data_IF_506696285503
#
_entry.id   IF_506696285503
#
_cell.length_a   1.000
_cell.length_b   1.000
_cell.length_c   1.000
_cell.angle_alpha   90.00
_cell.angle_beta   90.00
_cell.angle_gamma   90.00
#
_symmetry.space_group_name_H-M   'P 1'
#
loop_
_entity.id
_entity.type
_entity.pdbx_description
1 polymer ?
#
# COMPACT_ATOMS: atom_id res chain seq x y z
N UNK A 1 -16.06 6.46 8.18
CA UNK A 1 -14.28 6.89 8.83
C UNK A 1 -13.91 7.64 6.88
N UNK A 2 -14.39 7.77 5.88
CA UNK A 2 -13.36 7.89 4.96
C UNK A 2 -13.28 9.47 5.25
N UNK A 3 -13.93 10.46 5.75
CA UNK A 3 -14.19 11.98 5.75
C UNK A 3 -13.09 12.32 6.17
N UNK A 4 -12.75 11.94 7.58
CA UNK A 4 -11.82 12.44 8.20
C UNK A 4 -10.39 12.15 8.27
N UNK A 5 -10.23 10.62 7.36
CA UNK A 5 -9.26 10.46 6.46
C UNK A 5 -8.93 11.41 5.16
N UNK A 6 -9.83 12.24 4.69
CA UNK A 6 -9.34 13.19 3.97
C UNK A 6 -9.14 14.68 4.42
N UNK A 7 -9.61 14.65 5.69
CA UNK A 7 -9.29 15.94 6.34
C UNK A 7 -7.79 16.03 6.66
N UNK A 8 -7.28 14.68 7.36
CA UNK A 8 -5.88 14.62 7.74
C UNK A 8 -5.04 14.18 6.83
N UNK A 9 -5.24 14.22 5.43
CA UNK A 9 -4.52 14.17 4.25
C UNK A 9 -3.81 15.43 3.99
N UNK A 10 -4.94 16.18 3.80
CA UNK A 10 -4.94 17.57 3.05
C UNK A 10 -3.63 18.52 3.81
N UNK A 11 -4.07 18.85 5.13
CA UNK A 11 -2.88 19.21 6.28
C UNK A 11 -1.31 18.41 5.86
N UNK A 12 -1.47 17.04 6.05
CA UNK A 12 -0.72 16.05 5.89
C UNK A 12 0.60 16.98 3.84
N UNK A 13 -0.65 17.01 3.18
CA UNK A 13 0.09 17.32 1.44
C UNK A 13 0.85 18.62 2.07
N UNK A 14 -0.12 19.45 2.43
CA UNK A 14 0.62 21.18 2.65
C UNK A 14 1.65 21.29 3.15
N UNK A 15 1.83 20.19 4.79
CA UNK A 15 2.96 20.20 5.24
C UNK A 15 4.62 19.83 4.45
N UNK A 16 4.13 18.46 3.56
CA UNK A 16 4.93 17.91 2.53
C UNK A 16 5.54 19.38 1.81
N UNK A 17 4.72 20.07 1.01
CA UNK A 17 4.68 20.80 -0.31
C UNK A 17 5.74 22.03 0.53
N UNK A 18 5.31 22.05 1.75
CA UNK A 18 5.86 23.29 2.75
C UNK A 18 7.69 22.99 2.45
N UNK A 19 7.61 21.77 2.84
CA UNK A 19 9.27 21.03 3.54
C UNK A 19 9.98 21.24 2.15
N UNK A 20 9.29 20.36 0.90
CA UNK A 20 9.89 20.51 -0.43
C UNK A 20 10.53 21.56 -0.78
N UNK A 21 8.99 22.77 -0.33
CA UNK A 21 9.70 24.63 -1.48
C UNK A 21 10.82 24.85 0.29
N UNK A 22 10.65 24.57 1.28
CA UNK A 22 11.46 24.66 2.12
C UNK A 22 13.35 24.43 1.87
N UNK A 23 13.23 22.88 1.43
CA UNK A 23 14.09 22.15 0.96
C UNK A 23 14.59 22.68 -0.14
N UNK A 24 13.90 23.18 -1.30
CA UNK A 24 14.04 23.93 -2.83
C UNK A 24 14.79 25.04 -2.42
N UNK A 25 14.55 26.06 -1.46
CA UNK A 25 15.07 27.43 -1.04
C UNK A 25 15.97 27.10 -0.39
N UNK A 26 16.06 25.93 0.54
CA UNK A 26 17.53 25.70 1.05
C UNK A 26 18.92 25.10 0.03
N UNK A 27 18.20 24.16 -1.08
CA UNK A 27 19.31 23.87 -1.77
C UNK A 27 19.39 25.21 -2.77
N UNK A 28 19.27 26.19 -3.10
CA UNK A 28 19.58 27.38 -3.80
C UNK A 28 20.12 28.44 -2.85
N UNK A 29 20.50 28.49 -1.29
CA UNK A 29 21.08 29.28 -0.40
C UNK A 29 22.76 28.25 -0.52
N UNK A 30 22.52 26.81 -0.56
CA UNK A 30 23.81 26.10 -0.68
C UNK A 30 24.57 26.76 -1.78
N UNK A 31 24.66 27.27 -2.82
CA UNK A 31 24.83 27.47 -4.57
C UNK A 31 26.01 28.40 -3.89
N UNK A 32 26.35 29.03 -2.39
CA UNK A 32 26.94 30.11 -2.09
C UNK A 32 28.30 29.93 -1.22
N UNK A 33 28.00 28.24 -0.74
CA UNK A 33 29.32 28.29 0.06
C UNK A 33 30.44 26.76 -0.17
N UNK A 34 31.33 27.03 -1.22
CA UNK A 34 32.67 26.12 -1.50
C UNK A 34 32.13 24.21 -1.70
N UNK A 35 33.53 23.76 -1.81
CA UNK A 35 33.40 22.21 -2.16
C UNK A 35 32.79 21.56 -1.08
N UNK A 36 32.55 21.81 -0.28
CA UNK A 36 31.32 20.88 1.01
C UNK A 36 30.09 21.26 0.86
N UNK A 37 29.47 22.27 0.20
CA UNK A 37 28.53 22.21 0.00
C UNK A 37 27.77 22.02 -1.15
N UNK A 38 28.79 21.30 -2.75
CA UNK A 38 28.26 20.44 -3.45
C UNK A 38 28.17 19.02 -3.11
N UNK A 39 29.17 18.94 -2.18
CA UNK A 39 29.50 17.40 -1.70
C UNK A 39 27.74 17.14 -1.11
N UNK A 40 27.35 17.45 0.19
CA UNK A 40 26.03 17.90 0.60
C UNK A 40 24.76 17.78 -0.55
N UNK A 41 25.34 18.61 -1.30
CA UNK A 41 23.97 18.37 -2.72
C UNK A 41 23.81 17.15 -2.91
N UNK A 42 25.11 16.56 -3.67
CA UNK A 42 25.01 15.12 -4.12
C UNK A 42 24.16 14.12 -3.25
N UNK A 43 24.96 13.97 -2.37
CA UNK A 43 24.44 13.20 -0.79
C UNK A 43 22.72 13.29 -0.74
N UNK A 44 22.40 14.61 -0.71
CA UNK A 44 20.97 14.32 -0.62
C UNK A 44 20.02 14.22 -2.03
N UNK A 45 20.86 14.19 -3.35
CA UNK A 45 19.78 14.20 -4.51
C UNK A 45 19.73 12.67 -4.36
N UNK A 46 20.93 11.97 -4.00
CA UNK A 46 20.84 10.39 -4.14
C UNK A 46 20.32 9.71 -3.07
N UNK A 47 20.02 10.39 -1.85
CA UNK A 47 19.31 10.16 -0.89
C UNK A 47 18.08 9.99 -1.18
N UNK A 48 16.78 11.13 -2.11
CA UNK A 48 16.13 11.09 -2.66
C UNK A 48 15.82 10.25 -3.68
N UNK A 49 17.05 10.12 -4.48
CA UNK A 49 16.72 9.09 -5.83
C UNK A 49 16.77 7.64 -5.22
N UNK A 50 17.57 7.63 -4.28
CA UNK A 50 17.08 5.91 -3.47
C UNK A 50 15.93 5.85 -2.77
N UNK A 51 15.55 6.59 -2.36
CA UNK A 51 14.44 6.37 -1.37
C UNK A 51 12.79 6.31 -2.33
N UNK A 52 12.88 7.25 -3.63
CA UNK A 52 12.19 6.80 -4.82
C UNK A 52 12.37 6.30 -5.44
N UNK A 53 13.28 5.51 -5.38
CA UNK A 53 13.64 4.09 -6.00
C UNK A 53 13.05 3.13 -5.67
N UNK A 54 13.14 2.95 -4.10
CA UNK A 54 12.85 1.56 -3.25
C UNK A 54 11.58 1.70 -3.03
N UNK A 55 10.67 2.99 -3.00
CA UNK A 55 9.29 3.14 -3.18
C UNK A 55 9.02 2.62 -4.31
N UNK A 56 9.33 3.08 -5.40
CA UNK A 56 8.67 2.55 -6.49
C UNK A 56 8.61 0.56 -6.64
N UNK A 57 10.15 0.81 -6.53
CA UNK A 57 10.12 -1.16 -6.48
C UNK A 57 9.45 -1.68 -5.46
N UNK A 58 8.99 -1.38 -4.07
CA UNK A 58 8.25 -1.89 -3.42
C UNK A 58 6.99 -1.97 -4.00
N UNK A 59 6.40 -0.44 -4.55
CA UNK A 59 4.88 -0.70 -5.23
C UNK A 59 4.95 -1.55 -6.04
N UNK A 60 5.65 -1.29 -6.80
CA UNK A 60 5.50 -2.25 -8.22
C UNK A 60 5.49 -3.89 -7.91
N UNK A 61 6.40 -4.47 -7.01
CA UNK A 61 6.16 -6.19 -6.31
C UNK A 61 4.79 -5.91 -5.89
N UNK A 62 3.99 -5.46 -5.04
CA UNK A 62 2.93 -4.76 -4.42
C UNK A 62 1.82 -5.11 -5.18
N UNK A 63 1.93 -4.48 -6.27
CA UNK A 63 1.00 -4.32 -7.57
C UNK A 63 1.05 -6.15 -8.04
N UNK A 64 1.75 -6.60 -8.12
CA UNK A 64 1.82 -8.23 -8.51
C UNK A 64 1.23 -8.74 -7.88
N UNK A 65 1.84 -9.18 -6.37
CA UNK A 65 0.67 -9.63 -5.33
C UNK A 65 -0.59 -9.39 -5.46
N UNK A 66 -0.89 -8.22 -5.44
CA UNK A 66 -2.39 -7.67 -5.34
C UNK A 66 -3.30 -8.42 -6.66
N UNK A 67 -2.45 -8.19 -7.95
CA UNK A 67 -3.00 -8.48 -9.05
C UNK A 67 -3.14 -10.36 -8.93
N UNK A 68 -1.88 -10.85 -8.37
CA UNK A 68 -2.11 -12.30 -7.87
C UNK A 68 -3.27 -12.55 -7.30
N UNK A 69 -3.58 -11.99 -6.19
CA UNK A 69 -4.24 -12.39 -5.02
C UNK A 69 -6.18 -12.15 -5.90
N UNK A 70 -6.23 -11.20 -6.87
CA UNK A 70 -7.22 -11.22 -7.21
C UNK A 70 -7.70 -12.51 -8.14
N UNK A 71 -6.58 -12.93 -9.07
CA UNK A 71 -6.70 -14.29 -10.11
C UNK A 71 -6.73 -15.50 -9.43
N UNK A 72 -5.86 -15.28 -8.26
CA UNK A 72 -6.18 -16.64 -7.45
C UNK A 72 -5.87 -16.55 -6.44
N UNK A 73 -7.17 -16.05 -5.47
CA UNK A 73 -7.26 -16.12 -4.04
C UNK A 73 -6.90 -17.31 -2.94
N UNK A 74 -6.69 -16.97 -2.14
CA UNK A 74 -6.23 -17.82 -1.04
C UNK A 74 -7.23 -18.98 -0.79
N UNK A 75 -7.12 -19.92 -1.11
CA UNK A 75 -8.11 -21.25 -0.74
C UNK A 75 -8.48 -21.38 0.78
N UNK A 76 -9.95 -21.22 1.14
CA UNK A 76 -10.33 -21.04 2.36
C UNK A 76 -9.77 -22.55 3.17
N UNK A 77 -9.17 -22.23 4.44
CA UNK A 77 -8.65 -23.49 5.18
C UNK A 77 -8.98 -24.43 5.59
N UNK A 78 -10.21 -24.15 5.97
CA UNK A 78 -11.29 -24.59 6.79
C UNK A 78 -12.21 -26.07 6.33
N UNK A 79 -11.88 -27.27 6.65
CA UNK A 79 -12.91 -28.15 5.82
C UNK A 79 -14.43 -28.22 6.08
N UNK A 80 -15.56 -28.42 5.16
CA UNK A 80 -16.96 -28.57 6.00
C UNK A 80 -16.70 -29.67 7.14
N UNK A 81 -16.11 -30.22 6.76
CA UNK A 81 -16.22 -31.42 8.51
C UNK A 81 -15.96 -30.54 9.66
N UNK A 82 -14.89 -29.65 9.62
CA UNK A 82 -14.22 -29.19 10.68
C UNK A 82 -15.32 -27.97 11.10
N UNK A 83 -15.95 -27.38 10.22
CA UNK A 83 -17.09 -26.12 10.59
C UNK A 83 -18.44 -27.14 11.10
N UNK A 84 -18.63 -28.12 10.29
CA UNK A 84 -20.15 -28.91 11.27
C UNK A 84 -19.43 -29.12 12.49
N UNK A 85 -18.30 -30.34 12.94
CA UNK A 85 -17.88 -30.31 14.22
C UNK A 85 -18.01 -28.78 15.30
N UNK A 86 -17.44 -28.12 14.74
CA UNK A 86 -17.24 -26.68 15.74
C UNK A 86 -18.94 -25.89 15.73
N UNK A 87 -19.74 -26.68 14.75
CA UNK A 87 -20.89 -25.74 15.25
C UNK A 87 -21.70 -27.05 16.21
N UNK A 88 -21.54 -28.15 16.33
CA UNK A 88 -22.11 -29.12 16.99
C UNK A 88 -21.30 -29.00 18.38
N UNK A 89 -19.90 -28.46 18.58
CA UNK A 89 -19.70 -28.35 19.81
C UNK A 89 -19.83 -26.99 20.65
N UNK A 90 -20.11 -26.47 19.83
CA UNK A 90 -20.35 -24.95 20.54
C UNK A 90 -21.85 -24.66 20.41
N UNK A 91 -22.76 -25.50 20.13
CA UNK A 91 -24.39 -25.47 20.03
C UNK A 91 -24.97 -26.22 21.35
N UNK A 92 -24.53 -25.12 22.72
CA UNK A 92 -25.63 -25.04 23.33
C UNK A 92 -27.14 -24.36 23.40
N UNK A 93 -28.16 -25.23 23.36
CA UNK A 93 -29.58 -24.37 23.11
C UNK A 93 -29.87 -23.72 21.64
N UNK A 94 -29.59 -23.48 20.46
CA UNK A 94 -30.88 -23.57 19.43
C UNK A 94 -30.97 -24.78 18.45
N UNK A 95 -31.82 -24.70 17.42
CA UNK A 95 -32.32 -25.87 16.72
C UNK A 95 -31.28 -26.69 15.90
N UNK A 96 -31.64 -27.31 15.97
CA UNK A 96 -30.04 -28.45 15.23
C UNK A 96 -30.66 -28.40 14.32
N UNK A 97 -29.98 -27.40 13.63
CA UNK A 97 -30.18 -27.26 11.74
C UNK A 97 -29.57 -28.13 11.02
N UNK A 98 -30.17 -28.95 9.85
CA UNK A 98 -29.85 -29.76 9.48
C UNK A 98 -28.53 -30.01 9.00
N UNK A 99 -28.28 -30.87 8.20
CA UNK A 99 -26.85 -30.91 7.32
C UNK A 99 -26.41 -30.29 5.83
N UNK A 100 -27.70 -30.45 5.48
CA UNK A 100 -28.03 -29.21 4.77
C UNK A 100 -28.11 -27.72 4.64
N UNK A 101 -28.73 -27.20 5.74
CA UNK A 101 -28.52 -25.81 6.33
C UNK A 101 -27.63 -25.61 6.73
N UNK A 102 -26.27 -26.47 7.51
CA UNK A 102 -25.12 -26.14 7.46
C UNK A 102 -24.04 -26.05 6.57
N UNK A 103 -24.66 -26.62 5.57
CA UNK A 103 -23.48 -26.86 4.20
C UNK A 103 -24.13 -25.86 3.47
N UNK A 104 -25.27 -25.01 3.44
CA UNK A 104 -25.53 -23.40 2.84
C UNK A 104 -24.80 -22.21 3.65
N UNK A 105 -24.47 -22.41 4.86
CA UNK A 105 -23.74 -21.79 5.58
C UNK A 105 -22.32 -21.56 5.40
N UNK A 106 -21.97 -22.64 5.89
CA UNK A 106 -20.26 -22.81 5.17
C UNK A 106 -20.26 -22.73 3.65
N UNK A 107 -20.79 -23.07 2.75
CA UNK A 107 -20.53 -22.50 1.02
C UNK A 107 -20.47 -20.82 1.43
N UNK A 108 -22.00 -20.41 2.04
CA UNK A 108 -21.74 -19.05 1.95
C UNK A 108 -20.40 -18.31 2.96
N UNK A 109 -20.42 -19.05 3.65
CA UNK A 109 -18.86 -18.35 4.51
C UNK A 109 -17.93 -18.63 3.71
N UNK A 110 -17.51 -19.34 2.99
CA UNK A 110 -16.37 -19.64 1.93
C UNK A 110 -16.18 -18.35 0.58
N UNK A 111 -17.67 -18.16 0.30
CA UNK A 111 -18.18 -17.39 -0.70
C UNK A 111 -17.61 -16.12 -0.42
N UNK A 112 -18.19 -15.51 1.37
CA UNK A 112 -18.08 -14.32 1.51
C UNK A 112 -16.61 -14.10 1.70
N UNK A 113 -15.70 -15.23 1.95
CA UNK A 113 -14.12 -14.80 2.50
C UNK A 113 -13.51 -14.80 1.08
N UNK A 114 -13.88 -15.37 0.13
CA UNK A 114 -13.12 -15.42 -1.28
C UNK A 114 -13.52 -13.98 -1.71
N UNK A 115 -14.68 -13.64 -1.73
CA UNK A 115 -14.94 -12.12 -1.83
C UNK A 115 -14.58 -10.65 -0.79
N UNK A 116 -14.44 -11.26 0.13
CA UNK A 116 -13.47 -10.52 1.08
C UNK A 116 -12.08 -10.06 0.50
N UNK A 117 -11.53 -11.54 0.83
CA UNK A 117 -9.99 -11.55 0.05
C UNK A 117 -9.87 -10.69 -1.40
N UNK A 118 -10.66 -10.81 -2.36
CA UNK A 118 -10.58 -10.18 -3.88
C UNK A 118 -10.75 -8.46 -3.33
N UNK A 119 -11.82 -8.23 -2.35
CA UNK A 119 -12.15 -6.48 -2.22
C UNK A 119 -10.93 -5.77 -1.76
N UNK A 120 -10.40 -6.71 -0.85
CA UNK A 120 -9.01 -6.55 0.03
C UNK A 120 -7.54 -6.30 -1.04
N UNK A 121 -7.79 -7.55 -1.80
CA UNK A 121 -6.39 -7.35 -3.15
C UNK A 121 -6.56 -5.85 -3.92
N UNK A 122 -7.61 -5.96 -4.45
CA UNK A 122 -8.29 -4.70 -5.09
C UNK A 122 -7.56 -3.12 -4.47
N UNK A 123 -8.09 -2.78 -3.14
CA UNK A 123 -7.50 -1.55 -2.71
C UNK A 123 -6.35 -1.88 -2.63
N UNK A 124 -5.46 -3.13 -1.90
CA UNK A 124 -4.25 -3.11 -2.31
C UNK A 124 -3.50 -2.92 -3.55
N UNK A 125 -4.16 -2.80 -4.81
CA UNK A 125 -3.83 -2.39 -5.98
C UNK A 125 -3.69 -1.24 -6.09
N UNK A 126 -4.73 -0.49 -6.37
CA UNK A 126 -5.29 0.75 -5.77
C UNK A 126 -3.89 1.26 -5.49
N UNK A 127 -3.61 0.85 -3.88
CA UNK A 127 -2.80 1.59 -2.82
C UNK A 127 -1.19 1.69 -3.62
N UNK A 128 -1.29 0.24 -3.93
CA UNK A 128 0.52 0.03 -4.59
C UNK A 128 0.33 0.84 -5.46
N UNK A 129 -0.23 1.22 -6.78
CA UNK A 129 0.09 2.27 -7.92
C UNK A 129 0.33 4.16 -6.59
N UNK A 130 -0.64 4.32 -5.74
CA UNK A 130 -0.05 5.45 -5.14
C UNK A 130 1.30 5.26 -4.80
N UNK A 131 2.10 4.15 -4.16
CA UNK A 131 3.19 3.81 -4.11
C UNK A 131 4.29 4.28 -5.05
N UNK A 132 3.83 4.34 -6.38
CA UNK A 132 4.46 4.27 -7.63
C UNK A 132 4.25 5.63 -8.45
N UNK A 133 3.41 6.04 -8.68
CA UNK A 133 2.67 7.00 -9.18
C UNK A 133 3.44 8.42 -8.44
N UNK A 134 3.12 8.63 -6.88
CA UNK A 134 3.49 9.59 -6.14
C UNK A 134 5.25 10.12 -5.98
N UNK A 135 6.15 9.35 -6.12
CA UNK A 135 7.57 9.22 -5.72
C UNK A 135 8.34 9.39 -7.33
N UNK A 136 7.46 9.14 -8.66
CA UNK A 136 7.62 8.42 -9.99
C UNK A 136 8.44 10.21 -10.29
N UNK A 137 7.33 11.43 -10.17
CA UNK A 137 7.96 12.60 -10.96
C UNK A 137 8.99 13.26 -10.09
N UNK A 138 9.17 12.92 -8.70
CA UNK A 138 10.55 13.20 -8.00
C UNK A 138 11.54 12.78 -8.43
N UNK A 139 11.20 10.97 -8.90
CA UNK A 139 12.78 10.54 -9.28
C UNK A 139 13.11 11.67 -10.48
N UNK A 140 12.04 11.32 -11.58
CA UNK A 140 12.41 11.81 -12.97
C UNK A 140 13.08 13.44 -12.96
N UNK A 141 12.26 14.51 -12.19
CA UNK A 141 13.08 15.55 -11.43
C UNK A 141 14.31 15.55 -10.79
N UNK A 142 14.74 14.82 -10.13
CA UNK A 142 16.10 14.68 -9.39
C UNK A 142 17.04 13.93 -10.24
N UNK A 143 16.82 12.93 -11.31
CA UNK A 143 17.49 12.31 -12.13
C UNK A 143 17.93 12.73 -13.04
N UNK A 144 17.05 14.10 -13.48
CA UNK A 144 16.93 15.10 -14.55
C UNK A 144 18.39 16.23 -14.35
N UNK A 145 18.04 16.44 -12.84
CA UNK A 145 19.08 17.36 -12.40
C UNK A 145 20.39 16.80 -11.94
N UNK A 146 20.43 15.53 -12.07
CA UNK A 146 21.83 14.84 -11.93
C UNK A 146 22.39 14.60 -13.24
N UNK A 147 21.73 14.31 -14.20
CA UNK A 147 21.96 14.53 -15.69
C UNK A 147 22.66 15.59 -16.18
N UNK A 148 22.14 16.05 -16.14
CA UNK A 148 22.54 17.65 -16.63
C UNK A 148 24.06 18.27 -16.27
N UNK A 149 24.49 17.84 -15.27
CA UNK A 149 25.59 18.50 -13.65
C UNK A 149 24.74 19.29 -13.22
N UNK A 150 25.59 19.39 -11.62
CA UNK A 150 25.17 20.42 -10.94
C UNK A 150 25.07 21.59 -11.09
#
# INVERSE_FOLDING_TARGET
>A
MSGLFILLLIPLAIIVLIFLVAAFLKARSIKKNGEDGEMIKKVYVYLILFTTLMMVIGGSVAVFMAAADILTPTPYYQTFEDYKLRFEKEGDAEPQLSDAEIRIQYEAMVENEKERQIQRAKNSLIKSFGWIVIPLPIFIFYQRQLSKGF
#
